data_IF_480191151057
#
_entry.id   IF_480191151057
#
_cell.length_a   1.000
_cell.length_b   1.000
_cell.length_c   1.000
_cell.angle_alpha   90.00
_cell.angle_beta   90.00
_cell.angle_gamma   90.00
#
_symmetry.space_group_name_H-M   'P 1'
#
loop_
_entity.id
_entity.type
_entity.pdbx_description
1 polymer ?
#
# COMPACT_ATOMS: atom_id res chain seq x y z
N UNK A 1 0.68 -47.70 29.62
CA UNK A 1 -0.24 -46.80 28.60
C UNK A 1 -1.20 -46.08 29.22
N UNK A 2 -1.73 -45.94 30.16
CA UNK A 2 -3.28 -45.50 30.59
C UNK A 2 -3.22 -43.75 31.32
N UNK A 3 -2.05 -43.29 31.03
CA UNK A 3 -2.46 -41.55 32.07
C UNK A 3 -2.92 -40.59 31.02
N UNK A 4 -2.25 -40.95 29.45
CA UNK A 4 -2.54 -40.01 28.79
C UNK A 4 -4.21 -39.92 28.27
N UNK A 5 -5.05 -40.40 28.11
CA UNK A 5 -6.51 -40.21 27.98
C UNK A 5 -7.14 -39.24 28.57
N UNK A 6 -6.59 -39.54 30.44
CA UNK A 6 -7.58 -39.43 31.42
C UNK A 6 -7.44 -37.46 31.13
N UNK A 7 -6.58 -37.14 30.58
CA UNK A 7 -6.09 -35.66 30.28
C UNK A 7 -6.54 -35.13 29.09
N UNK A 8 -7.10 -35.71 28.23
CA UNK A 8 -7.94 -35.45 27.16
C UNK A 8 -9.53 -35.27 27.52
N UNK A 9 -9.78 -35.17 27.97
CA UNK A 9 -10.96 -34.60 28.51
C UNK A 9 -11.69 -33.32 29.57
N UNK A 10 -9.51 -32.47 29.87
CA UNK A 10 -10.19 -31.49 30.75
C UNK A 10 -9.83 -30.35 29.81
N UNK A 11 -10.96 -29.47 29.15
CA UNK A 11 -10.96 -28.06 28.65
C UNK A 11 -9.09 -27.51 29.29
N UNK A 12 -8.40 -27.22 29.07
CA UNK A 12 -7.10 -26.40 29.65
C UNK A 12 -7.47 -25.17 29.77
N UNK A 13 -6.85 -24.54 31.56
CA UNK A 13 -7.00 -23.32 31.71
C UNK A 13 -6.66 -21.87 30.66
N UNK A 14 -6.19 -21.26 30.69
CA UNK A 14 -6.14 -20.29 29.77
C UNK A 14 -4.27 -19.78 29.81
N UNK A 15 -4.03 -19.82 31.33
CA UNK A 15 -2.49 -20.24 31.48
C UNK A 15 -1.89 -21.13 31.07
N UNK A 16 -2.25 -22.44 30.91
CA UNK A 16 -1.67 -23.37 30.64
C UNK A 16 -1.78 -23.45 29.24
N UNK A 17 -2.66 -22.97 28.43
CA UNK A 17 -2.92 -23.08 27.36
C UNK A 17 -1.67 -21.46 26.72
N UNK A 18 -1.95 -20.56 27.12
CA UNK A 18 -0.93 -19.33 27.33
C UNK A 18 0.43 -20.12 27.08
N UNK A 19 1.28 -21.42 28.25
CA UNK A 19 2.50 -21.67 28.61
C UNK A 19 2.70 -22.31 26.95
N UNK A 20 1.50 -23.27 26.10
CA UNK A 20 1.65 -24.26 24.93
C UNK A 20 2.00 -23.38 23.86
N UNK A 21 1.46 -22.14 23.68
CA UNK A 21 1.52 -21.71 22.65
C UNK A 21 2.41 -20.84 22.61
N UNK A 22 2.71 -20.70 23.77
CA UNK A 22 4.38 -19.45 23.61
C UNK A 22 5.79 -20.68 23.27
N UNK A 23 5.60 -22.03 24.16
CA UNK A 23 6.64 -22.76 23.46
C UNK A 23 6.51 -23.43 22.44
N UNK A 24 4.94 -23.64 21.89
CA UNK A 24 5.20 -23.59 20.19
C UNK A 24 5.82 -22.58 19.46
N UNK A 25 5.48 -21.19 19.80
CA UNK A 25 6.12 -20.33 18.84
C UNK A 25 7.82 -20.30 18.84
N UNK A 26 7.85 -20.76 20.58
CA UNK A 26 10.11 -20.60 20.47
C UNK A 26 10.38 -22.22 19.88
N UNK A 27 9.47 -23.09 19.66
CA UNK A 27 10.60 -24.64 19.24
C UNK A 27 10.42 -23.60 17.72
N UNK A 28 9.56 -23.31 16.85
CA UNK A 28 9.31 -22.95 15.85
C UNK A 28 10.34 -21.92 15.09
N UNK A 29 10.45 -20.80 15.96
CA UNK A 29 12.00 -20.07 15.86
C UNK A 29 13.18 -20.90 15.76
N UNK A 30 13.96 -21.63 16.95
CA UNK A 30 14.40 -22.71 17.31
C UNK A 30 14.87 -23.44 15.29
N UNK A 31 13.79 -23.74 14.90
CA UNK A 31 13.93 -24.49 13.73
C UNK A 31 13.93 -23.88 12.52
N UNK A 32 13.98 -22.34 12.41
CA UNK A 32 14.23 -21.47 11.20
C UNK A 32 13.56 -21.11 10.66
N UNK A 33 12.32 -21.35 10.85
CA UNK A 33 10.58 -21.68 10.01
C UNK A 33 10.49 -20.08 10.16
N UNK A 34 10.13 -19.89 8.32
CA UNK A 34 10.16 -18.59 8.06
C UNK A 34 9.15 -17.51 8.85
N UNK A 35 8.97 -16.58 8.77
CA UNK A 35 8.36 -15.59 9.55
C UNK A 35 6.76 -16.26 9.05
N UNK A 36 6.71 -15.93 7.85
CA UNK A 36 5.31 -15.93 7.33
C UNK A 36 4.49 -17.31 7.58
N UNK A 37 5.67 -18.13 7.67
CA UNK A 37 4.93 -19.44 8.16
C UNK A 37 4.68 -20.00 10.16
N UNK A 38 5.20 -18.40 10.77
CA UNK A 38 5.40 -18.44 12.08
C UNK A 38 3.86 -17.99 12.29
N UNK A 39 3.74 -17.20 11.26
CA UNK A 39 2.30 -16.04 11.11
C UNK A 39 1.07 -16.68 11.48
N UNK A 40 0.79 -17.75 10.12
CA UNK A 40 -0.22 -18.41 9.78
C UNK A 40 -0.18 -19.15 10.85
N UNK A 41 0.55 -20.14 11.44
CA UNK A 41 0.46 -21.11 12.48
C UNK A 41 -0.25 -20.36 13.50
N UNK A 42 0.61 -19.01 14.00
CA UNK A 42 -0.10 -18.48 15.27
C UNK A 42 -1.52 -17.89 14.92
N UNK A 43 -2.24 -17.40 13.78
CA UNK A 43 -3.43 -17.11 13.37
C UNK A 43 -4.53 -18.62 13.19
N UNK A 44 -3.49 -19.70 13.15
CA UNK A 44 -4.37 -20.61 12.80
C UNK A 44 -5.02 -21.08 14.44
N UNK A 45 -3.51 -21.09 15.50
CA UNK A 45 -4.20 -21.36 16.82
C UNK A 45 -5.40 -20.16 17.18
N UNK A 46 -4.91 -18.86 17.29
CA UNK A 46 -5.98 -18.20 17.36
C UNK A 46 -7.42 -18.31 17.03
N UNK A 47 -7.80 -18.56 16.13
CA UNK A 47 -9.05 -18.97 15.53
C UNK A 47 -9.49 -20.22 16.24
N UNK A 48 -8.91 -21.57 16.48
CA UNK A 48 -9.14 -22.61 16.71
C UNK A 48 -9.31 -22.82 18.26
N UNK A 49 -8.55 -22.18 19.17
CA UNK A 49 -8.29 -22.38 20.39
C UNK A 49 -8.42 -20.84 20.80
N UNK A 50 -9.48 -20.41 21.21
CA UNK A 50 -9.47 -18.93 21.60
C UNK A 50 -9.30 -18.91 23.37
N UNK A 51 -8.29 -17.59 23.54
CA UNK A 51 -8.32 -17.57 24.90
C UNK A 51 -9.97 -17.48 25.94
N UNK A 52 -10.14 -17.77 26.91
CA UNK A 52 -11.47 -17.44 27.16
C UNK A 52 -11.44 -15.70 28.01
N UNK A 53 -10.05 -15.76 28.14
CA UNK A 53 -10.37 -14.50 28.74
C UNK A 53 -9.19 -13.54 27.48
N UNK A 54 -9.93 -12.40 27.23
CA UNK A 54 -9.15 -11.59 26.30
C UNK A 54 -7.96 -10.93 26.59
N UNK A 55 -7.59 -11.02 27.65
CA UNK A 55 -6.32 -10.41 28.29
C UNK A 55 -5.54 -11.01 28.43
N UNK A 56 -5.63 -12.59 27.97
CA UNK A 56 -4.73 -13.69 27.91
C UNK A 56 -4.33 -13.59 25.94
N UNK A 57 -5.25 -13.22 25.59
CA UNK A 57 -5.12 -13.09 24.29
C UNK A 57 -3.95 -11.63 23.80
N UNK A 58 -4.12 -10.38 24.05
CA UNK A 58 -3.70 -9.59 24.15
C UNK A 58 -2.05 -9.37 25.00
N UNK A 59 -2.13 -10.55 26.12
CA UNK A 59 -0.58 -10.33 26.18
C UNK A 59 0.26 -11.53 25.54
N UNK A 60 -0.65 -12.58 25.39
CA UNK A 60 -0.20 -13.81 24.20
C UNK A 60 0.45 -12.60 22.71
N UNK A 61 -0.07 -11.81 22.24
CA UNK A 61 -0.33 -11.16 20.99
C UNK A 61 1.79 -10.59 21.20
N UNK A 62 1.40 -9.93 22.62
CA UNK A 62 2.86 -8.74 22.82
C UNK A 62 4.07 -9.79 22.76
N UNK A 63 4.05 -11.09 24.07
CA UNK A 63 5.33 -11.68 23.84
C UNK A 63 5.30 -11.97 22.65
N UNK A 64 4.69 -12.28 22.13
CA UNK A 64 5.01 -12.82 20.45
C UNK A 64 6.05 -12.07 19.99
N UNK A 65 5.13 -10.95 19.66
CA UNK A 65 5.91 -10.37 19.15
C UNK A 65 7.58 -9.73 18.97
N UNK A 66 7.52 -9.83 20.37
CA UNK A 66 8.67 -9.68 21.43
C UNK A 66 9.60 -10.53 20.77
N UNK A 67 8.99 -12.19 20.97
CA UNK A 67 9.79 -13.35 20.78
C UNK A 67 10.22 -13.49 19.23
N UNK A 68 9.68 -13.11 18.31
CA UNK A 68 10.05 -12.85 16.79
C UNK A 68 10.77 -12.01 16.50
N UNK A 69 11.28 -10.76 17.39
CA UNK A 69 11.94 -9.84 17.03
C UNK A 69 11.18 -9.02 15.50
N UNK A 70 9.67 -9.32 15.20
CA UNK A 70 8.91 -8.91 14.17
C UNK A 70 8.98 -6.94 14.56
N UNK A 71 9.28 -6.25 13.59
CA UNK A 71 9.11 -4.45 13.06
C UNK A 71 7.71 -4.86 12.90
N UNK A 72 7.39 -5.96 11.76
CA UNK A 72 5.78 -6.09 11.56
C UNK A 72 4.93 -6.62 12.63
N UNK A 73 4.20 -6.03 13.13
CA UNK A 73 3.30 -6.43 14.00
C UNK A 73 2.17 -7.87 13.00
N UNK A 74 1.58 -8.49 14.19
CA UNK A 74 0.97 -9.96 13.52
C UNK A 74 -0.30 -10.26 14.60
N UNK A 75 -0.79 -9.52 14.98
CA UNK A 75 -2.55 -9.96 15.46
C UNK A 75 -3.57 -9.00 14.82
N UNK A 76 -4.90 -9.16 14.77
CA UNK A 76 -5.76 -8.20 14.06
C UNK A 76 -5.58 -6.74 13.91
N UNK A 77 -5.43 -6.09 15.09
CA UNK A 77 -5.02 -4.44 15.18
C UNK A 77 -3.42 -4.24 14.27
N UNK A 78 -3.24 -5.32 14.14
CA UNK A 78 -1.68 -5.36 12.99
C UNK A 78 -2.02 -5.45 11.88
N UNK A 79 -3.09 -6.16 11.27
CA UNK A 79 -3.53 -6.68 10.15
C UNK A 79 -4.79 -5.47 9.78
N UNK A 80 -5.07 -4.85 9.96
CA UNK A 80 -6.02 -3.43 10.11
C UNK A 80 -4.63 -1.94 9.71
N UNK A 81 -4.08 -2.22 10.50
CA UNK A 81 -2.84 -1.30 10.09
C UNK A 81 -2.24 -1.47 9.06
N UNK A 82 -1.92 -2.71 8.78
CA UNK A 82 -1.61 -2.76 7.34
C UNK A 82 -2.15 -2.70 6.01
N UNK A 83 -3.35 -2.90 6.19
CA UNK A 83 -4.26 -3.02 5.47
C UNK A 83 -4.84 -0.87 5.11
N UNK A 84 -4.85 -0.25 5.94
CA UNK A 84 -4.87 0.94 6.03
C UNK A 84 -3.98 1.51 5.35
N UNK A 85 -2.40 1.05 5.75
CA UNK A 85 -0.89 1.66 5.12
C UNK A 85 -1.23 1.39 3.83
N UNK A 86 -1.51 0.30 3.26
CA UNK A 86 -1.52 -0.17 1.69
C UNK A 86 -2.21 0.66 0.88
N UNK A 87 -4.00 0.74 1.38
CA UNK A 87 -4.53 1.65 0.61
C UNK A 87 -4.48 3.49 0.78
N UNK A 88 -3.59 3.72 2.14
CA UNK A 88 -3.19 5.25 1.90
C UNK A 88 -1.70 5.64 0.90
N UNK A 89 -0.84 4.10 0.53
CA UNK A 89 -0.36 4.28 -0.58
C UNK A 89 -0.82 4.00 -1.87
N UNK A 90 -1.42 3.26 -2.16
CA UNK A 90 -2.60 3.02 -3.33
C UNK A 90 -2.99 4.17 -3.69
N UNK A 91 -3.74 5.12 -2.88
CA UNK A 91 -4.52 6.30 -3.10
C UNK A 91 -3.53 7.24 -3.23
N UNK A 92 -2.21 7.60 -2.52
CA UNK A 92 -1.12 8.67 -2.83
C UNK A 92 -0.66 8.57 -4.43
N UNK A 93 -0.81 6.82 -5.27
CA UNK A 93 0.61 6.79 -5.93
C UNK A 93 -0.96 7.21 -7.38
N UNK A 94 -2.23 6.97 -7.12
CA UNK A 94 -3.40 7.21 -7.74
C UNK A 94 -3.23 8.47 -7.98
N UNK A 95 -3.45 9.31 -7.23
CA UNK A 95 -3.65 10.85 -7.24
C UNK A 95 -2.02 11.77 -7.63
N UNK A 96 -0.88 10.58 -6.94
CA UNK A 96 0.10 11.51 -7.47
C UNK A 96 0.50 11.36 -9.03
N UNK A 97 -0.43 10.10 -9.48
CA UNK A 97 -0.29 9.88 -11.39
C UNK A 97 -1.62 10.73 -11.67
N UNK A 98 -2.40 11.01 -11.34
CA UNK A 98 -3.77 11.69 -11.85
C UNK A 98 -3.03 13.07 -12.08
N UNK A 99 -2.24 13.54 -11.02
CA UNK A 99 -2.09 15.35 -10.51
C UNK A 99 -0.62 15.11 -11.70
N UNK A 100 0.31 14.21 -11.68
CA UNK A 100 1.26 14.18 -12.65
C UNK A 100 0.98 14.46 -14.32
N UNK A 101 0.12 13.46 -14.52
CA UNK A 101 -0.05 13.53 -15.88
C UNK A 101 -1.00 14.83 -16.16
N UNK A 102 -1.84 15.17 -15.53
CA UNK A 102 -2.45 16.42 -15.65
C UNK A 102 -1.64 17.71 -15.56
N UNK A 103 -0.52 17.98 -14.58
CA UNK A 103 0.37 19.06 -15.03
C UNK A 103 1.34 18.32 -16.41
N UNK A 104 1.78 17.46 -16.40
CA UNK A 104 2.44 16.90 -18.01
C UNK A 104 1.57 17.67 -18.98
N UNK A 105 0.25 17.45 -19.02
CA UNK A 105 -0.49 18.00 -20.37
C UNK A 105 -0.29 19.10 -20.26
N UNK A 106 -0.88 20.25 -19.30
CA UNK A 106 -0.46 21.59 -19.06
C UNK A 106 0.82 22.22 -19.52
N UNK A 107 1.87 21.55 -19.13
CA UNK A 107 3.06 21.69 -19.32
C UNK A 107 3.43 21.47 -21.11
N UNK A 108 3.24 20.88 -21.36
CA UNK A 108 3.29 20.15 -22.79
C UNK A 108 2.35 21.41 -23.56
N UNK A 109 1.32 21.54 -23.06
CA UNK A 109 0.58 22.75 -23.73
C UNK A 109 1.31 23.94 -23.98
N UNK A 110 1.48 24.41 -22.38
CA UNK A 110 2.18 25.32 -22.76
C UNK A 110 3.51 25.64 -23.51
N UNK A 111 4.41 24.57 -23.37
CA UNK A 111 5.71 24.51 -24.32
C UNK A 111 5.02 24.46 -25.45
N UNK A 112 4.29 23.58 -26.37
CA UNK A 112 4.13 24.12 -27.46
C UNK A 112 3.32 24.96 -27.91
N UNK A 113 2.43 25.65 -27.17
CA UNK A 113 2.55 27.57 -27.73
C UNK A 113 3.80 28.01 -27.43
N UNK A 114 4.47 28.16 -26.65
CA UNK A 114 5.76 29.21 -26.70
C UNK A 114 6.76 28.59 -27.62
N UNK A 115 6.89 27.40 -27.77
CA UNK A 115 7.69 26.69 -29.27
C UNK A 115 7.74 26.49 -30.23
N UNK A 116 6.68 25.68 -30.23
CA UNK A 116 6.49 25.16 -31.83
C UNK A 116 4.65 25.95 -32.45
N UNK A 117 4.10 26.58 -31.94
CA UNK A 117 3.57 27.45 -32.84
C UNK A 117 3.72 28.27 -33.65
N UNK A 118 5.05 29.61 -32.69
CA UNK A 118 5.64 30.16 -33.49
C UNK A 118 6.56 29.55 -34.60
N UNK A 119 6.82 28.23 -34.56
CA UNK A 119 7.85 27.93 -35.39
C UNK A 119 7.14 27.46 -36.66
N UNK A 120 6.00 26.57 -36.37
CA UNK A 120 4.83 26.34 -37.64
C UNK A 120 4.45 27.64 -38.24
N UNK A 121 4.53 29.11 -37.31
CA UNK A 121 3.52 29.87 -38.51
C UNK A 121 4.41 30.64 -39.46
N UNK A 122 5.94 30.57 -38.92
CA UNK A 122 6.95 31.02 -39.53
C UNK A 122 7.23 30.24 -40.91
N UNK A 123 6.69 29.07 -40.41
CA UNK A 123 6.62 28.36 -42.35
C UNK A 123 5.25 28.30 -42.76
N UNK A 124 4.44 29.17 -42.48
CA UNK A 124 3.60 29.68 -43.15
C UNK A 124 2.12 28.82 -43.21
N UNK A 125 1.94 28.36 -41.92
CA UNK A 125 0.17 27.07 -41.72
C UNK A 125 -0.20 28.48 -41.16
N UNK A 126 -1.56 27.90 -41.36
CA UNK A 126 -2.36 28.74 -40.93
C UNK A 126 -2.93 28.33 -39.40
N UNK A 127 -3.47 29.11 -38.49
CA UNK A 127 -4.02 28.85 -37.14
C UNK A 127 -4.84 27.50 -37.36
N UNK A 128 -5.87 27.02 -38.10
CA UNK A 128 -6.71 26.15 -37.85
C UNK A 128 -6.27 24.89 -38.30
N UNK A 129 -5.13 24.71 -39.11
CA UNK A 129 -4.01 23.55 -39.29
C UNK A 129 -2.88 23.30 -38.05
N UNK A 130 -2.33 24.06 -37.30
CA UNK A 130 -1.59 24.35 -36.70
C UNK A 130 -2.23 23.37 -35.30
N UNK A 131 -3.43 24.21 -35.02
CA UNK A 131 -4.39 23.33 -34.03
C UNK A 131 -4.69 22.34 -34.08
N UNK A 132 -4.76 22.10 -35.18
CA UNK A 132 -5.30 20.49 -35.65
C UNK A 132 -4.31 19.65 -35.27
N UNK A 133 -2.80 20.10 -35.98
CA UNK A 133 -1.63 19.24 -35.60
C UNK A 133 -1.16 18.81 -34.42
N UNK A 134 -0.87 20.05 -33.32
CA UNK A 134 -0.47 19.73 -32.21
C UNK A 134 -1.79 19.24 -31.08
N UNK A 135 -3.05 19.40 -31.75
CA UNK A 135 -4.30 19.03 -30.68
C UNK A 135 -4.19 19.81 -29.48
N UNK A 136 -4.65 21.46 -30.34
CA UNK A 136 -4.36 22.52 -29.23
C UNK A 136 -6.21 23.25 -29.38
N UNK A 137 -6.48 23.85 -28.64
CA UNK A 137 -7.24 25.36 -28.77
C UNK A 137 -7.48 26.09 -29.90
N UNK A 138 -7.97 26.25 -31.10
CA UNK A 138 -7.61 27.06 -31.66
C UNK A 138 -7.23 28.32 -31.33
N UNK A 139 -8.53 28.84 -30.37
CA UNK A 139 -8.28 29.81 -29.62
C UNK A 139 -7.19 30.27 -28.79
N UNK A 140 -6.32 29.71 -28.28
CA UNK A 140 -4.91 29.53 -27.95
C UNK A 140 -4.00 29.85 -28.56
N UNK A 141 -4.18 29.32 -29.96
CA UNK A 141 -3.18 28.98 -30.90
C UNK A 141 -3.19 30.64 -31.44
N UNK A 142 -4.44 31.23 -31.90
CA UNK A 142 -4.31 32.44 -32.82
C UNK A 142 -4.21 33.78 -31.34
N UNK A 143 -4.11 33.44 -30.00
CA UNK A 143 -3.70 34.81 -29.55
C UNK A 143 -2.10 34.61 -29.63
N UNK A 144 -1.68 33.50 -29.60
CA UNK A 144 -0.15 33.40 -29.83
C UNK A 144 -0.12 34.19 -30.85
N UNK A 145 -0.20 33.86 -32.01
CA UNK A 145 -0.17 34.13 -33.86
C UNK A 145 -0.28 35.61 -33.61
N UNK A 146 -1.18 36.14 -32.83
CA UNK A 146 -2.11 38.12 -32.60
C UNK A 146 -0.43 38.63 -31.79
N UNK A 147 0.05 38.01 -30.91
CA UNK A 147 1.12 38.30 -29.77
C UNK A 147 2.74 38.18 -30.46
N UNK A 148 2.84 37.23 -31.00
CA UNK A 148 4.19 36.99 -31.95
C UNK A 148 4.47 38.30 -32.61
N UNK A 149 3.22 38.68 -33.45
CA UNK A 149 3.07 39.60 -34.41
C UNK A 149 2.95 41.50 -34.15
N UNK A 150 3.11 41.78 -32.81
CA UNK A 150 3.10 43.05 -32.07
C UNK A 150 4.42 43.06 -31.71
N UNK A 151 5.51 41.67 -31.75
CA UNK A 151 6.74 41.96 -31.20
C UNK A 151 7.64 42.17 -32.62
N UNK A 152 7.47 42.11 -34.02
CA UNK A 152 7.73 42.75 -35.11
C UNK A 152 7.76 44.03 -35.42
#
# INVERSE_FOLDING_TARGET
>A
MEAAWQQMGKKKTDEQLYAVKLDLIKRLLKRKVSREKIVSVINFIKYFVPFTNSQNLINFEQDLNHLIKADQPMGIEEAILDEVKKQGIAQGIEEGLAQGIELGEVKREEELLKHAVPELAQLGLDAERIAAILDLELKAVRKVMEEDKEDL
#
